data_IF_043574182257
#
_entry.id   IF_043574182257
#
_cell.length_a   1.000
_cell.length_b   1.000
_cell.length_c   1.000
_cell.angle_alpha   90.00
_cell.angle_beta   90.00
_cell.angle_gamma   90.00
#
_symmetry.space_group_name_H-M   'P 1'
#
loop_
_entity.id
_entity.type
_entity.pdbx_description
1 polymer ?
#
# COMPACT_ATOMS: atom_id res chain seq x y z
N UNK A 1 -3.42 1.25 -20.19
CA UNK A 1 -2.44 0.20 -20.29
C UNK A 1 -3.58 -0.92 -19.75
N UNK A 2 -3.96 -2.07 -20.28
CA UNK A 2 -4.72 -2.87 -19.63
C UNK A 2 -3.56 -3.79 -18.83
N UNK A 3 -3.85 -4.10 -17.64
CA UNK A 3 -3.45 -4.75 -16.50
C UNK A 3 -4.23 -6.37 -17.26
N UNK A 4 -3.16 -7.59 -17.80
CA UNK A 4 -2.98 -8.60 -18.01
C UNK A 4 -3.68 -9.65 -16.42
N UNK A 5 -4.54 -10.38 -16.74
CA UNK A 5 -4.79 -11.65 -15.61
C UNK A 5 -3.37 -12.45 -15.29
N UNK A 6 -2.22 -12.72 -16.55
CA UNK A 6 -1.09 -13.38 -16.30
C UNK A 6 -0.16 -11.97 -15.09
N UNK A 7 -0.25 -10.90 -15.49
CA UNK A 7 0.09 -10.24 -14.59
C UNK A 7 0.16 -9.93 -13.26
N UNK A 8 -1.35 -10.31 -13.08
CA UNK A 8 -1.96 -9.63 -11.99
C UNK A 8 -1.76 -11.41 -11.26
N UNK A 9 -1.39 -12.13 -11.75
CA UNK A 9 -1.46 -13.42 -11.32
C UNK A 9 0.18 -13.69 -10.59
N UNK A 10 0.85 -13.18 -11.46
CA UNK A 10 2.43 -13.30 -10.87
C UNK A 10 2.26 -12.05 -10.03
N UNK A 11 2.39 -11.19 -9.74
CA UNK A 11 2.46 -10.02 -8.84
C UNK A 11 1.57 -10.98 -7.63
N UNK A 12 0.09 -11.14 -8.06
CA UNK A 12 -0.26 -11.58 -6.70
C UNK A 12 0.33 -12.85 -5.73
N UNK A 13 0.93 -13.78 -6.72
CA UNK A 13 2.20 -14.70 -5.94
C UNK A 13 3.09 -14.30 -5.64
N UNK A 14 3.92 -13.27 -5.98
CA UNK A 14 4.93 -12.34 -5.26
C UNK A 14 4.17 -11.82 -4.42
N UNK A 15 3.19 -11.57 -3.91
CA UNK A 15 2.81 -10.49 -2.57
C UNK A 15 2.34 -11.83 -1.45
N UNK A 16 1.58 -12.96 -1.61
CA UNK A 16 1.46 -14.06 -0.99
C UNK A 16 2.86 -14.62 -0.41
N UNK A 17 4.35 -14.55 -1.22
CA UNK A 17 5.18 -15.77 -1.57
C UNK A 17 6.40 -14.67 -0.10
N UNK A 18 5.96 -13.61 -0.26
CA UNK A 18 6.79 -12.38 0.18
C UNK A 18 6.41 -11.97 1.53
N UNK A 19 4.81 -11.98 1.58
CA UNK A 19 4.33 -11.65 2.93
C UNK A 19 3.86 -12.60 3.73
N UNK A 20 3.30 -14.21 3.25
CA UNK A 20 3.51 -15.25 3.98
C UNK A 20 1.39 -15.30 4.31
N UNK A 21 1.32 -14.07 3.62
CA UNK A 21 -0.11 -14.30 3.82
C UNK A 21 -1.41 -15.29 3.29
N UNK A 22 -2.12 -15.98 3.46
CA UNK A 22 -2.81 -16.72 2.56
C UNK A 22 -3.23 -16.35 1.58
N UNK A 23 -2.93 -17.14 0.52
CA UNK A 23 -3.72 -17.02 -1.09
C UNK A 23 -5.00 -16.73 -1.69
N UNK A 24 -5.04 -16.03 -1.89
CA UNK A 24 -6.21 -15.61 -2.53
C UNK A 24 -6.66 -15.80 -4.42
N UNK A 25 -7.65 -16.39 -4.72
CA UNK A 25 -7.61 -16.51 -6.54
C UNK A 25 -7.95 -15.02 -7.18
N UNK A 26 -7.12 -14.88 -8.28
CA UNK A 26 -7.27 -13.92 -8.91
C UNK A 26 -8.26 -13.22 -9.21
N UNK A 27 -9.40 -14.13 -9.26
CA UNK A 27 -10.70 -13.31 -9.73
C UNK A 27 -11.22 -12.94 -8.27
N UNK A 28 -10.64 -12.83 -7.26
CA UNK A 28 -11.14 -12.56 -5.96
C UNK A 28 -10.49 -11.28 -5.42
N UNK A 29 -9.55 -10.84 -6.49
CA UNK A 29 -8.69 -9.40 -6.38
C UNK A 29 -9.91 -8.40 -6.50
N UNK A 30 -9.59 -7.42 -5.68
CA UNK A 30 -10.84 -5.73 -6.32
C UNK A 30 -10.15 -5.54 -7.43
N UNK A 31 -11.09 -4.42 -8.00
CA UNK A 31 -11.38 -3.99 -9.45
C UNK A 31 -9.90 -2.74 -9.09
N UNK A 32 -9.02 -2.67 -10.41
CA UNK A 32 -7.73 -1.90 -10.27
C UNK A 32 -7.87 -0.92 -11.27
N UNK A 33 -8.05 0.33 -10.55
CA UNK A 33 -8.64 1.13 -11.58
C UNK A 33 -7.88 2.38 -11.69
N UNK A 34 -7.33 2.60 -12.84
CA UNK A 34 -5.82 3.53 -13.22
C UNK A 34 -6.30 4.92 -13.73
N UNK A 35 -6.05 6.08 -12.63
CA UNK A 35 -6.63 6.92 -12.93
C UNK A 35 -5.20 8.10 -13.27
N UNK A 36 -5.65 9.40 -13.53
CA UNK A 36 -4.69 10.61 -13.49
C UNK A 36 -4.40 11.00 -12.39
N UNK A 37 -3.25 11.18 -11.89
CA UNK A 37 -2.64 12.00 -10.68
C UNK A 37 -3.44 12.95 -10.07
N UNK A 38 -4.15 13.20 -10.69
CA UNK A 38 -4.88 14.59 -9.85
C UNK A 38 -5.88 14.01 -9.36
N UNK A 39 -6.67 13.07 -9.86
CA UNK A 39 -7.65 12.44 -9.32
C UNK A 39 -7.24 11.46 -8.64
N UNK A 40 -6.18 11.01 -8.29
CA UNK A 40 -5.49 10.14 -7.36
C UNK A 40 -4.94 10.96 -6.60
N UNK A 41 -5.03 11.74 -6.25
CA UNK A 41 -4.36 12.65 -4.82
C UNK A 41 -5.76 12.95 -4.16
N UNK A 42 -6.76 13.67 -5.19
CA UNK A 42 -8.13 13.45 -4.51
C UNK A 42 -8.82 12.41 -3.88
N UNK A 43 -8.63 11.25 -4.65
CA UNK A 43 -9.17 10.16 -4.10
C UNK A 43 -8.36 9.45 -2.81
N UNK A 44 -6.94 9.66 -3.21
CA UNK A 44 -6.79 8.85 -1.82
C UNK A 44 -6.09 9.79 -0.75
N UNK A 45 -5.86 11.54 -0.85
CA UNK A 45 -5.60 11.58 0.21
C UNK A 45 -6.48 13.35 0.38
N UNK A 46 -7.86 13.60 0.47
CA UNK A 46 -8.73 14.57 0.29
C UNK A 46 -8.30 15.91 0.87
N UNK A 47 -7.27 15.18 2.26
CA UNK A 47 -7.13 16.39 3.23
C UNK A 47 -6.15 17.05 3.00
N UNK A 48 -4.98 16.42 2.64
CA UNK A 48 -3.72 16.77 2.18
C UNK A 48 -2.86 16.15 1.44
N UNK A 49 -3.05 17.00 0.28
CA UNK A 49 -2.58 16.49 -1.04
C UNK A 49 -0.94 16.29 -1.45
N UNK A 50 -0.26 17.36 -0.95
CA UNK A 50 0.72 17.86 -1.14
C UNK A 50 2.05 16.02 -0.12
N UNK A 51 1.25 15.90 0.57
CA UNK A 51 1.94 14.59 1.53
C UNK A 51 1.97 13.59 0.69
N UNK A 52 0.63 13.10 0.17
CA UNK A 52 0.55 11.96 -0.75
C UNK A 52 1.38 11.81 -2.17
N UNK A 53 1.50 13.07 -2.53
CA UNK A 53 2.60 13.16 -4.08
C UNK A 53 3.61 11.91 -4.30
N UNK A 54 4.47 11.29 -2.95
CA UNK A 54 5.18 10.04 -3.47
C UNK A 54 4.03 8.38 -3.61
N UNK A 55 3.52 8.57 -3.07
CA UNK A 55 2.04 7.27 -3.10
C UNK A 55 1.62 7.46 -4.78
N UNK A 56 1.99 6.07 -5.42
CA UNK A 56 1.65 5.94 -6.93
C UNK A 56 0.34 4.41 -6.61
N UNK A 57 0.32 3.99 -5.68
CA UNK A 57 -0.80 3.26 -5.56
C UNK A 57 -1.38 3.30 -4.29
N UNK A 58 -2.73 3.29 -3.94
CA UNK A 58 -3.05 2.81 -2.69
C UNK A 58 -4.87 1.76 -3.02
N UNK A 59 -4.66 0.63 -1.92
CA UNK A 59 -6.11 0.45 -1.54
C UNK A 59 -7.02 1.03 -0.93
N UNK A 60 -7.93 1.30 -1.26
CA UNK A 60 -9.40 1.70 -1.09
C UNK A 60 -10.14 1.30 -0.26
N UNK A 61 -9.93 0.40 0.86
CA UNK A 61 -10.72 -0.22 1.95
C UNK A 61 -12.39 0.24 1.78
N UNK A 62 -12.63 1.27 1.59
CA UNK A 62 -14.16 1.77 1.56
C UNK A 62 -15.07 1.57 0.23
N UNK A 63 -14.00 1.50 -1.04
CA UNK A 63 -15.23 0.63 -1.88
C UNK A 63 -14.51 -0.22 -2.90
N UNK A 64 -13.52 -1.23 -1.89
CA UNK A 64 -12.77 -2.23 -2.18
C UNK A 64 -12.34 -2.55 -3.60
N UNK A 65 -11.39 -1.22 -3.30
CA UNK A 65 -11.31 -0.89 -4.97
C UNK A 65 -9.02 -0.90 -5.03
N UNK A 66 -8.43 -1.26 -5.90
CA UNK A 66 -7.23 -0.47 -6.12
C UNK A 66 -7.02 0.58 -7.00
N UNK A 67 -6.72 1.57 -6.31
CA UNK A 67 -6.57 3.07 -7.42
C UNK A 67 -4.73 2.96 -7.61
N UNK A 68 -4.50 3.00 -9.02
CA UNK A 68 -3.02 3.43 -9.49
C UNK A 68 -3.03 4.55 -10.17
N UNK A 69 -1.74 4.85 -10.53
CA UNK A 69 -1.70 6.36 -11.09
C UNK A 69 -1.24 5.86 -12.29
N UNK A 70 -1.83 6.70 -13.55
CA UNK A 70 -1.58 6.50 -15.16
C UNK A 70 -0.28 6.72 -15.19
N UNK A 71 0.86 7.01 -14.78
CA UNK A 71 2.55 7.11 -14.51
C UNK A 71 2.80 5.95 -14.56
N UNK A 72 2.22 5.18 -14.01
CA UNK A 72 2.92 3.49 -13.55
C UNK A 72 3.46 2.65 -14.63
N UNK A 73 4.75 2.51 -15.23
CA UNK A 73 5.01 1.93 -16.14
C UNK A 73 4.86 0.52 -15.68
N UNK A 74 3.74 -0.64 -16.19
CA UNK A 74 3.81 -2.25 -15.57
C UNK A 74 4.32 -3.07 -15.77
N UNK A 75 5.56 -2.68 -16.56
CA UNK A 75 6.40 -3.59 -18.04
C UNK A 75 7.45 -3.09 -16.74
N UNK A 76 8.04 -2.04 -15.79
CA UNK A 76 9.01 -2.27 -14.71
C UNK A 76 8.73 -2.73 -13.36
N UNK A 77 9.94 -3.70 -13.30
CA UNK A 77 9.71 -4.28 -11.36
C UNK A 77 9.64 -3.12 -10.56
N UNK A 78 10.26 -1.75 -10.70
CA UNK A 78 10.08 -0.96 -9.52
C UNK A 78 8.50 -0.29 -9.51
N UNK A 79 8.44 -0.21 -10.38
CA UNK A 79 6.91 0.44 -10.79
C UNK A 79 5.45 -0.58 -10.06
N UNK A 80 5.58 -1.94 -10.81
CA UNK A 80 4.27 -2.99 -10.15
C UNK A 80 4.89 -3.45 -9.28
N UNK A 81 6.02 -2.94 -8.49
CA UNK A 81 6.19 -3.26 -6.82
C UNK A 81 5.48 -2.52 -6.19
N UNK A 82 4.71 -1.10 -6.60
CA UNK A 82 3.91 -0.46 -5.76
C UNK A 82 2.41 -1.41 -6.02
N UNK A 83 1.85 -2.12 -6.79
CA UNK A 83 0.81 -2.89 -6.74
C UNK A 83 0.76 -4.05 -6.13
N UNK A 84 2.05 -4.87 -5.91
CA UNK A 84 2.60 -5.99 -4.95
C UNK A 84 2.37 -5.82 -3.61
N UNK A 85 2.57 -4.18 -3.11
CA UNK A 85 2.19 -3.64 -1.90
C UNK A 85 0.66 -3.72 -1.75
N UNK A 86 0.11 -3.08 -2.36
CA UNK A 86 -1.61 -3.09 -2.09
C UNK A 86 -1.91 -4.33 -2.26
N UNK A 87 -1.71 -5.44 -3.15
CA UNK A 87 -2.00 -6.55 -2.78
C UNK A 87 -1.56 -6.80 -1.88
N UNK A 88 -0.31 -7.41 -0.73
CA UNK A 88 -0.76 -7.38 0.38
C UNK A 88 -1.66 -6.70 1.16
N UNK A 89 -2.17 -5.88 1.18
CA UNK A 89 -3.47 -4.82 1.82
C UNK A 89 -4.68 -5.44 1.73
N UNK A 90 -4.69 -6.05 0.64
CA UNK A 90 -5.72 -7.05 -0.19
C UNK A 90 -5.80 -8.42 0.69
N UNK A 91 -4.57 -8.76 0.98
CA UNK A 91 -4.36 -10.16 1.65
C UNK A 91 -4.18 -10.13 3.33
N UNK A 92 -4.32 -8.66 3.43
CA UNK A 92 -4.40 -8.51 4.92
C UNK A 92 -6.00 -8.22 5.18
N UNK A 93 -6.51 -7.15 4.70
CA UNK A 93 -8.21 -7.25 4.35
C UNK A 93 -9.09 -8.74 4.83
N UNK A 94 -8.32 -9.38 3.86
CA UNK A 94 -8.73 -11.08 3.45
C UNK A 94 -9.31 -11.83 4.86
N UNK A 95 -7.62 -11.48 5.60
CA UNK A 95 -7.51 -12.01 6.71
C UNK A 95 -8.02 -11.50 7.88
N UNK A 96 -7.94 -10.35 8.39
CA UNK A 96 -8.53 -9.71 9.14
C UNK A 96 -9.26 -8.61 9.00
N UNK A 97 -10.37 -8.32 8.38
CA UNK A 97 -11.17 -7.39 8.08
C UNK A 97 -10.41 -5.99 8.20
N UNK A 98 -11.28 -4.76 8.33
CA UNK A 98 -10.61 -3.50 8.73
C UNK A 98 -9.90 -2.95 9.73
N UNK A 99 -9.94 -4.29 10.32
CA UNK A 99 -9.33 -4.04 12.01
C UNK A 99 -7.76 -3.67 11.85
N UNK A 100 -7.02 -4.29 10.92
CA UNK A 100 -5.45 -3.45 10.64
C UNK A 100 -5.61 -1.78 10.41
N UNK A 101 -6.24 -1.06 9.95
CA UNK A 101 -6.79 0.05 9.59
C UNK A 101 -7.00 0.89 10.64
N UNK A 102 -7.66 0.55 11.92
CA UNK A 102 -8.49 1.09 12.64
C UNK A 102 -7.71 1.93 13.91
N UNK A 103 -6.39 1.54 14.13
CA UNK A 103 -5.34 1.96 14.95
C UNK A 103 -3.81 2.24 14.53
N UNK A 104 -3.46 3.23 14.90
CA UNK A 104 -1.99 3.59 14.68
C UNK A 104 -0.80 2.92 14.53
N UNK A 105 -0.96 2.04 15.71
CA UNK A 105 0.20 0.76 15.79
C UNK A 105 -0.19 -0.21 14.82
N UNK A 106 -1.48 -0.57 14.69
CA UNK A 106 -1.55 -1.99 13.55
C UNK A 106 -1.72 -1.14 11.87
N UNK A 107 -1.86 -0.27 11.74
CA UNK A 107 -1.51 0.64 10.54
C UNK A 107 0.01 0.77 10.58
N UNK A 108 1.03 0.87 10.77
CA UNK A 108 2.55 1.07 11.20
C UNK A 108 2.33 -0.35 10.74
N UNK A 109 2.12 -1.50 11.34
CA UNK A 109 2.59 -2.70 11.18
C UNK A 109 2.56 -3.77 10.05
N UNK A 110 0.70 -3.22 9.80
CA UNK A 110 0.44 -3.32 8.25
C UNK A 110 1.36 -3.18 7.08
N UNK A 111 1.79 -1.86 7.24
CA UNK A 111 2.31 -1.03 6.23
C UNK A 111 3.54 -1.80 6.21
N UNK A 112 4.43 -2.27 7.67
CA UNK A 112 5.94 -2.56 7.67
C UNK A 112 5.73 -3.79 7.17
N UNK A 113 4.90 -4.51 7.25
CA UNK A 113 4.61 -6.08 6.19
C UNK A 113 5.21 -5.59 4.87
N UNK A 114 3.85 -4.87 4.16
CA UNK A 114 3.65 -4.53 2.91
C UNK A 114 4.94 -4.14 2.00
N UNK A 115 5.62 -2.77 2.96
CA UNK A 115 6.34 -2.50 2.28
C UNK A 115 7.88 -3.92 2.64
N UNK A 116 7.94 -4.86 3.39
CA UNK A 116 8.79 -6.05 3.98
C UNK A 116 8.55 -6.58 2.21
N UNK A 117 7.72 -6.96 2.21
CA UNK A 117 6.67 -7.83 0.42
C UNK A 117 7.72 -7.12 -0.26
N UNK A 118 7.51 -5.74 -0.27
CA UNK A 118 7.31 -5.50 -1.65
C UNK A 118 8.88 -5.05 -2.15
N UNK A 119 9.87 -4.83 -1.17
CA UNK A 119 11.13 -4.64 -0.84
C UNK A 119 12.10 -6.11 -1.12
N UNK A 120 11.08 -7.10 -0.90
CA UNK A 120 11.92 -8.43 -1.07
C UNK A 120 11.33 -8.63 -3.02
N UNK A 121 10.14 -8.07 -3.68
CA UNK A 121 9.80 -8.41 -4.45
C UNK A 121 10.51 -7.93 -5.22
N UNK A 122 11.16 -6.40 -5.13
CA UNK A 122 12.08 -5.83 -5.91
C UNK A 122 13.34 -6.03 -5.93
N UNK A 123 13.90 -7.17 -4.54
CA UNK A 123 15.33 -7.42 -4.84
C UNK A 123 15.46 -8.78 -5.59
N UNK A 124 14.12 -9.70 -5.62
CA UNK A 124 13.91 -10.92 -6.38
C UNK A 124 14.29 -10.34 -7.89
N UNK A 125 13.86 -9.14 -8.33
CA UNK A 125 13.99 -8.80 -9.71
C UNK A 125 15.05 -7.81 -9.90
N UNK A 126 16.70 -8.36 -9.50
CA UNK A 126 17.92 -7.41 -9.31
C UNK A 126 17.89 -5.95 -8.76
N UNK A 127 16.92 -5.35 -7.78
CA UNK A 127 16.26 -3.78 -7.80
C UNK A 127 16.93 -3.88 -6.35
N UNK A 128 18.07 -3.10 -6.33
CA UNK A 128 18.94 -2.71 -4.68
C UNK A 128 18.09 -1.43 -4.19
N UNK A 129 16.60 -1.10 -4.57
CA UNK A 129 16.14 0.13 -4.20
C UNK A 129 15.39 -0.22 -3.09
N UNK A 130 14.88 0.53 -2.10
CA UNK A 130 14.05 0.45 -1.20
C UNK A 130 12.77 1.16 -0.81
N UNK A 131 11.59 0.72 -0.77
CA UNK A 131 10.63 1.53 -0.28
C UNK A 131 10.43 1.65 0.71
N UNK A 132 9.55 2.71 1.92
CA UNK A 132 8.81 2.21 3.09
C UNK A 132 10.16 3.15 3.87
N UNK A 133 11.38 3.51 3.70
CA UNK A 133 12.73 4.42 4.15
C UNK A 133 12.12 5.01 5.55
N UNK A 134 10.64 5.98 5.39
CA UNK A 134 10.18 6.74 6.20
C UNK A 134 9.23 5.86 7.66
N UNK A 135 8.54 4.76 7.30
CA UNK A 135 8.03 4.16 8.60
C UNK A 135 8.87 3.93 9.55
N UNK A 136 10.53 3.76 9.61
CA UNK A 136 11.42 3.62 10.63
C UNK A 136 11.67 5.07 11.63
N UNK A 137 10.61 6.21 10.92
CA UNK A 137 10.81 7.47 11.92
C UNK A 137 9.04 7.50 12.25
N UNK A 138 8.11 7.20 11.70
CA UNK A 138 7.06 7.01 12.45
C UNK A 138 6.62 6.14 13.70
N UNK A 139 6.19 7.29 14.27
CA UNK A 139 5.63 7.01 15.75
C UNK A 139 4.82 7.03 16.29
N UNK A 140 3.55 6.26 16.96
CA UNK A 140 1.92 6.49 16.64
C UNK A 140 2.36 7.80 17.98
N UNK A 141 1.45 8.77 18.20
CA UNK A 141 1.20 9.30 19.42
C UNK A 141 1.12 8.54 20.36
N UNK A 142 1.19 9.43 22.08
CA UNK A 142 1.23 8.44 23.23
C UNK A 142 0.03 8.49 23.38
N UNK A 143 -0.39 7.34 23.76
CA UNK A 143 -1.52 7.30 24.60
C UNK A 143 -2.73 8.47 25.17
N UNK A 144 -3.18 8.92 24.99
CA UNK A 144 -3.66 10.31 25.97
C UNK A 144 -3.04 11.27 25.42
N UNK A 145 -2.78 12.30 23.95
CA UNK A 145 -2.81 13.38 24.04
C UNK A 145 -4.08 13.83 23.70
N UNK A 146 -4.91 14.74 24.48
CA UNK A 146 -5.71 15.62 23.97
C UNK A 146 -5.88 16.64 22.60
N UNK A 147 -6.52 16.58 21.45
CA UNK A 147 -6.61 17.28 20.69
C UNK A 147 -6.70 18.99 20.99
N UNK A 148 -5.58 19.32 20.98
CA UNK A 148 -5.54 20.74 21.29
C UNK A 148 -4.19 21.61 22.52
N UNK A 149 -3.62 20.53 23.18
CA UNK A 149 -2.75 21.45 23.95
C UNK A 149 -1.69 21.68 22.86
N UNK A 150 -1.01 22.59 23.04
CA UNK A 150 0.13 23.44 22.15
C UNK A 150 1.28 23.72 23.49
N UNK A 151 0.99 23.46 24.26
CA UNK A 151 1.99 23.36 25.73
C UNK A 151 3.25 22.82 25.07
N UNK A 152 4.49 24.04 25.41
CA UNK A 152 5.92 23.04 25.12
C UNK A 152 6.61 22.11 26.62
N UNK A 153 7.34 21.56 26.19
CA UNK A 153 7.84 20.60 27.18
C UNK A 153 8.59 21.50 28.26
N UNK A 154 8.33 21.51 29.83
CA UNK A 154 8.82 21.70 30.66
C UNK A 154 11.04 21.50 30.82
#
# INVERSE_FOLDING_TARGET
MALSTLLLGRLLAAAVQFSGLPAIDVSDLPPIDVIDTGAFLKAVCPQKPARCVPMMAAFDTQHYRIVIRDSLNMDDPSHNSFLVHEMVHVLQYKRDGSTRFMSCEAVIESERQAFNAQNLYMESNGLLQREGSMLRYMKCPPPNRPVGDNSPPS
#
